data_IF_829740558211
#
_entry.id   IF_829740558211
#
_cell.length_a   1.000
_cell.length_b   1.000
_cell.length_c   1.000
_cell.angle_alpha   90.00
_cell.angle_beta   90.00
_cell.angle_gamma   90.00
#
_symmetry.space_group_name_H-M   'P 1'
#
loop_
_entity.id
_entity.type
_entity.pdbx_description
1 polymer ?
#
# COMPACT_ATOMS: atom_id res chain seq x y z
N UNK A 1 32.52 -5.12 -9.92
CA UNK A 1 31.18 -5.69 -9.12
C UNK A 1 30.43 -6.05 -10.37
N UNK A 2 30.11 -7.37 -11.43
CA UNK A 2 29.08 -7.16 -11.72
C UNK A 2 27.81 -7.92 -11.00
N UNK A 3 26.87 -7.14 -11.29
CA UNK A 3 25.63 -7.37 -10.34
C UNK A 3 25.31 -8.51 -11.51
N UNK A 4 25.12 -9.74 -10.75
CA UNK A 4 24.96 -11.05 -11.33
C UNK A 4 23.10 -11.09 -11.51
N UNK A 5 22.45 -10.91 -12.51
CA UNK A 5 20.85 -11.36 -12.91
C UNK A 5 20.82 -12.05 -12.55
N UNK A 6 20.30 -12.41 -11.00
CA UNK A 6 19.94 -14.15 -10.33
C UNK A 6 18.51 -14.13 -10.74
N UNK A 7 17.72 -13.60 -11.57
CA UNK A 7 16.42 -13.46 -12.02
C UNK A 7 16.29 -14.81 -13.10
N UNK A 8 17.40 -14.79 -13.61
CA UNK A 8 17.20 -16.09 -14.25
C UNK A 8 17.00 -17.69 -14.50
N UNK A 9 17.09 -17.61 -12.89
CA UNK A 9 16.98 -18.98 -12.37
C UNK A 9 15.51 -18.89 -10.99
N UNK A 10 14.72 -18.27 -10.91
CA UNK A 10 13.52 -18.47 -10.39
C UNK A 10 12.10 -18.68 -11.04
N UNK A 11 11.94 -19.72 -10.72
CA UNK A 11 10.55 -19.79 -11.82
C UNK A 11 9.06 -19.14 -10.79
N UNK A 12 8.72 -17.74 -11.10
CA UNK A 12 7.88 -17.24 -11.13
C UNK A 12 6.79 -17.96 -11.26
N UNK A 13 5.63 -17.97 -10.20
CA UNK A 13 4.42 -18.66 -10.77
C UNK A 13 3.47 -17.73 -11.04
N UNK A 14 3.04 -17.70 -12.54
CA UNK A 14 1.85 -16.48 -12.82
C UNK A 14 0.47 -17.31 -12.70
N UNK A 15 -0.16 -17.28 -11.90
CA UNK A 15 -1.85 -18.24 -12.05
C UNK A 15 -2.47 -17.10 -12.22
N UNK A 16 -3.19 -17.00 -13.37
CA UNK A 16 -4.57 -16.80 -13.69
C UNK A 16 -5.86 -16.70 -12.98
N UNK A 17 -6.08 -15.71 -12.11
CA UNK A 17 -7.20 -15.44 -11.08
C UNK A 17 -8.26 -15.84 -11.24
N UNK A 18 -8.74 -15.20 -12.34
CA UNK A 18 -10.28 -15.07 -13.24
C UNK A 18 -9.88 -14.18 -14.49
N UNK A 19 -10.81 -14.16 -15.33
CA UNK A 19 -11.22 -13.05 -16.39
C UNK A 19 -12.59 -12.42 -16.13
N UNK A 20 -12.32 -10.96 -15.98
CA UNK A 20 -13.53 -10.24 -15.96
C UNK A 20 -14.64 -9.99 -17.56
N UNK A 21 -16.05 -10.67 -16.85
CA UNK A 21 -16.85 -10.52 -18.05
C UNK A 21 -16.90 -9.14 -18.71
N UNK A 22 -16.89 -7.98 -17.91
CA UNK A 22 -17.36 -6.83 -18.28
C UNK A 22 -15.98 -6.37 -18.65
N UNK A 23 -15.38 -5.11 -19.32
CA UNK A 23 -14.60 -4.41 -19.67
C UNK A 23 -14.36 -3.82 -18.31
N UNK A 24 -12.94 -3.64 -18.12
CA UNK A 24 -12.90 -2.34 -17.11
C UNK A 24 -12.67 -1.13 -18.00
N UNK A 25 -13.70 -0.43 -16.99
CA UNK A 25 -13.79 1.22 -17.60
C UNK A 25 -12.18 2.06 -18.11
N UNK A 26 -12.27 2.94 -18.78
CA UNK A 26 -11.38 3.92 -18.88
C UNK A 26 -9.74 2.82 -19.60
N UNK A 27 -9.56 1.58 -20.04
CA UNK A 27 -8.79 0.33 -20.19
C UNK A 27 -7.68 0.77 -21.81
N UNK A 28 -8.96 1.87 -22.22
CA UNK A 28 -7.83 2.52 -23.45
C UNK A 28 -7.18 3.27 -22.72
N UNK A 29 -7.12 4.45 -22.07
CA UNK A 29 -5.84 4.87 -21.42
C UNK A 29 -5.15 4.32 -20.31
N UNK A 30 -5.12 3.62 -19.63
CA UNK A 30 -4.31 2.52 -18.72
C UNK A 30 -4.78 1.27 -19.14
N UNK A 31 -3.93 0.52 -19.95
CA UNK A 31 -4.07 -0.92 -20.30
C UNK A 31 -3.63 -1.92 -19.14
N UNK A 32 -3.09 -1.58 -17.92
CA UNK A 32 -2.50 -2.45 -16.84
C UNK A 32 -2.39 -1.59 -15.07
N UNK A 33 -2.96 -2.59 -14.04
CA UNK A 33 -2.49 -2.14 -13.34
C UNK A 33 -1.72 -3.46 -12.64
N UNK A 34 -0.53 -2.72 -11.77
CA UNK A 34 -0.05 -3.72 -10.80
C UNK A 34 0.03 -2.78 -9.50
N UNK A 35 -0.26 -3.67 -8.54
CA UNK A 35 -0.73 -3.74 -7.06
C UNK A 35 0.57 -4.58 -6.18
N UNK A 36 0.97 -3.65 -5.21
CA UNK A 36 1.94 -4.51 -4.23
C UNK A 36 1.89 -3.79 -3.02
N UNK A 37 2.06 -5.30 -1.94
CA UNK A 37 1.56 -4.68 -0.93
C UNK A 37 2.88 -3.99 0.06
N UNK A 38 2.65 -4.42 1.31
CA UNK A 38 3.60 -4.21 2.32
C UNK A 38 5.34 -4.32 1.73
N UNK A 39 6.08 -3.59 1.67
CA UNK A 39 7.31 -3.37 1.98
C UNK A 39 8.06 -3.20 2.41
N UNK A 40 8.06 -2.77 4.36
CA UNK A 40 8.62 -2.57 4.87
C UNK A 40 10.35 -2.64 5.24
N UNK A 41 10.50 -1.39 4.62
CA UNK A 41 11.90 -0.78 4.52
C UNK A 41 12.79 -1.54 3.76
N UNK A 42 12.37 -2.89 3.06
CA UNK A 42 13.03 -3.53 2.59
C UNK A 42 13.31 -2.68 0.72
N UNK A 43 14.22 -2.45 0.62
CA UNK A 43 14.39 -1.47 -0.82
C UNK A 43 14.81 -2.52 -1.75
N UNK A 44 15.39 -3.17 -1.38
CA UNK A 44 15.64 -3.99 -2.53
C UNK A 44 14.79 -5.23 -2.88
N UNK A 45 14.02 -6.11 -1.79
CA UNK A 45 12.76 -6.40 -2.64
C UNK A 45 11.82 -5.68 -3.15
N UNK A 46 11.51 -4.45 -3.04
CA UNK A 46 10.99 -3.58 -3.80
C UNK A 46 11.49 -3.42 -5.62
N UNK A 47 12.80 -3.03 -4.94
CA UNK A 47 13.84 -2.76 -6.62
C UNK A 47 13.32 -4.24 -7.83
N UNK A 48 13.44 -5.18 -7.04
CA UNK A 48 13.11 -6.78 -7.69
C UNK A 48 11.39 -6.88 -8.15
N UNK A 49 11.11 -6.34 -7.25
CA UNK A 49 9.63 -6.66 -7.60
C UNK A 49 9.06 -5.50 -8.65
N UNK A 50 9.74 -4.09 -8.86
CA UNK A 50 9.00 -3.38 -9.91
C UNK A 50 10.09 -3.59 -11.05
N UNK A 51 11.53 -4.28 -10.86
CA UNK A 51 12.37 -4.32 -12.13
C UNK A 51 11.62 -5.66 -12.97
N UNK A 52 10.87 -6.58 -12.24
CA UNK A 52 10.00 -8.07 -12.84
C UNK A 52 9.07 -7.46 -13.15
N UNK A 53 8.05 -6.51 -12.88
CA UNK A 53 6.73 -5.97 -13.34
C UNK A 53 7.18 -5.03 -14.50
N UNK A 54 7.82 -4.75 -14.79
CA UNK A 54 8.63 -3.61 -15.93
C UNK A 54 8.07 -2.45 -15.42
N UNK A 55 8.20 -2.11 -14.24
CA UNK A 55 7.66 -0.61 -14.05
C UNK A 55 8.77 0.18 -13.70
N UNK A 56 10.19 -0.26 -13.72
CA UNK A 56 11.07 0.26 -13.81
C UNK A 56 12.75 0.30 -14.22
N UNK A 57 13.97 0.06 -15.30
CA UNK A 57 14.94 0.19 -15.62
C UNK A 57 15.58 -0.38 -14.54
N UNK A 58 16.74 -0.65 -15.21
CA UNK A 58 18.00 -0.42 -14.42
C UNK A 58 18.75 0.45 -14.19
N UNK A 59 18.62 1.55 -14.12
CA UNK A 59 18.82 2.95 -13.78
C UNK A 59 17.43 3.22 -12.73
N UNK A 60 16.46 2.65 -12.48
CA UNK A 60 15.32 2.86 -11.84
C UNK A 60 14.35 3.40 -11.70
N UNK A 61 14.55 3.78 -13.65
CA UNK A 61 13.65 5.03 -14.12
C UNK A 61 12.06 4.25 -14.42
N UNK A 62 10.79 4.85 -14.49
CA UNK A 62 10.20 4.19 -15.23
C UNK A 62 10.11 4.27 -16.35
N UNK A 63 9.42 3.32 -16.54
CA UNK A 63 9.52 2.01 -17.62
C UNK A 63 8.13 1.52 -18.23
N UNK A 64 7.15 1.40 -16.95
CA UNK A 64 5.35 1.15 -16.73
C UNK A 64 4.67 1.69 -17.85
N UNK A 65 4.74 2.02 -18.82
CA UNK A 65 4.34 3.52 -19.83
C UNK A 65 2.94 3.87 -19.21
N UNK A 66 1.58 3.17 -20.08
CA UNK A 66 0.54 3.76 -18.89
C UNK A 66 0.18 2.47 -18.30
N UNK A 67 0.82 1.82 -17.07
CA UNK A 67 0.31 1.34 -16.15
C UNK A 67 -0.09 2.41 -14.97
N UNK A 68 -1.23 1.86 -14.15
CA UNK A 68 -1.13 2.28 -13.14
C UNK A 68 -0.87 1.23 -12.27
N UNK A 69 0.05 2.13 -10.88
CA UNK A 69 1.04 1.37 -10.01
C UNK A 69 0.24 1.99 -8.93
N UNK A 70 -0.09 0.36 -8.32
CA UNK A 70 -0.65 1.06 -6.33
C UNK A 70 0.30 0.38 -5.20
N UNK A 71 0.70 1.22 -4.39
CA UNK A 71 1.66 0.67 -3.39
C UNK A 71 0.94 0.74 -2.47
N UNK A 72 0.39 -0.13 -1.76
CA UNK A 72 -0.90 -0.58 -0.78
C UNK A 72 -0.35 -0.20 0.88
N UNK A 73 0.23 0.76 0.92
CA UNK A 73 0.51 1.29 2.11
C UNK A 73 1.91 0.32 3.34
N UNK A 74 2.53 0.97 4.59
CA UNK A 74 3.50 0.24 5.14
C UNK A 74 4.65 0.20 4.37
N UNK A 75 5.45 1.68 3.58
CA UNK A 75 6.53 1.20 2.99
C UNK A 75 7.66 1.36 3.73
N UNK A 76 7.97 1.66 5.26
CA UNK A 76 8.31 2.04 5.99
C UNK A 76 8.37 1.24 7.40
N UNK A 77 9.12 1.32 8.55
CA UNK A 77 9.47 0.27 9.50
C UNK A 77 9.61 -1.10 9.23
N UNK A 78 10.51 -1.77 10.42
CA UNK A 78 10.50 -3.43 9.95
C UNK A 78 12.07 -3.32 9.00
N UNK A 79 12.81 -2.78 8.04
CA UNK A 79 13.54 -2.18 7.52
C UNK A 79 14.30 -0.90 7.80
N UNK A 80 15.68 -0.79 7.24
CA UNK A 80 16.50 0.21 7.51
C UNK A 80 16.43 0.86 6.13
N UNK A 81 16.13 0.94 4.93
CA UNK A 81 15.97 1.86 3.56
C UNK A 81 14.89 2.49 3.74
N UNK A 82 14.08 2.62 4.39
CA UNK A 82 12.26 3.06 3.89
C UNK A 82 12.95 4.99 3.54
N UNK A 83 14.12 5.46 3.97
CA UNK A 83 13.81 6.71 3.58
C UNK A 83 14.49 6.68 1.60
N UNK A 84 15.19 5.55 1.80
CA UNK A 84 15.39 4.78 -0.27
C UNK A 84 14.21 4.73 -0.70
N UNK A 85 13.26 4.13 -0.40
CA UNK A 85 11.80 3.97 -0.70
C UNK A 85 11.26 4.82 -1.18
N UNK A 86 11.10 5.69 0.04
CA UNK A 86 10.32 6.82 -0.19
C UNK A 86 10.88 8.37 -1.42
N UNK A 87 12.18 7.97 -1.50
CA UNK A 87 12.90 8.75 -2.67
C UNK A 87 12.90 7.89 -3.97
N UNK A 88 12.95 6.77 -4.04
CA UNK A 88 12.06 6.31 -5.10
C UNK A 88 10.78 6.40 -5.60
N UNK A 89 10.01 6.41 -4.84
CA UNK A 89 8.21 6.68 -5.02
C UNK A 89 8.32 7.79 -5.27
N UNK A 90 8.66 9.17 -4.69
CA UNK A 90 8.92 10.29 -5.35
C UNK A 90 9.25 10.29 -6.74
N UNK A 91 10.17 9.80 -7.01
CA UNK A 91 10.67 9.82 -8.48
C UNK A 91 9.86 9.38 -9.46
N UNK A 92 9.74 8.09 -9.10
CA UNK A 92 8.89 7.67 -9.92
C UNK A 92 7.46 7.99 -10.18
N UNK A 93 6.94 8.13 -9.48
CA UNK A 93 5.48 9.25 -9.20
C UNK A 93 5.52 10.55 -10.54
N UNK A 94 6.88 11.15 -9.93
CA UNK A 94 6.85 12.62 -11.11
C UNK A 94 7.10 12.15 -12.88
N UNK A 95 8.60 10.75 -12.84
CA UNK A 95 8.35 10.13 -13.88
C UNK A 95 7.09 9.53 -14.64
N UNK A 96 6.05 8.86 -13.93
CA UNK A 96 5.28 8.08 -14.17
C UNK A 96 4.30 8.86 -14.99
N UNK A 97 3.61 10.14 -13.94
CA UNK A 97 2.84 11.66 -14.64
C UNK A 97 3.23 11.48 -16.02
N UNK A 98 4.85 11.64 -16.30
CA UNK A 98 5.10 12.46 -17.34
C UNK A 98 5.16 11.33 -18.58
N UNK A 99 4.93 10.42 -18.50
CA UNK A 99 5.31 9.12 -19.26
C UNK A 99 4.13 8.11 -19.44
N UNK A 100 2.74 8.52 -19.19
CA UNK A 100 1.31 8.56 -19.25
C UNK A 100 0.81 7.30 -18.13
N UNK A 101 1.96 7.46 -16.89
CA UNK A 101 1.28 5.90 -16.27
C UNK A 101 1.30 7.08 -14.57
N UNK A 102 0.32 6.39 -14.16
CA UNK A 102 0.46 7.02 -12.66
C UNK A 102 0.84 6.01 -11.50
N UNK A 103 0.87 6.56 -10.13
CA UNK A 103 1.33 6.07 -9.11
C UNK A 103 0.56 6.42 -7.73
N UNK A 104 -0.06 5.81 -7.55
CA UNK A 104 -1.04 5.98 -6.02
C UNK A 104 -0.47 4.32 -4.78
N UNK A 105 0.02 5.69 -3.92
CA UNK A 105 0.49 5.81 -2.65
C UNK A 105 -0.53 5.39 -1.49
N UNK A 106 -0.89 4.81 -1.10
CA UNK A 106 -1.55 4.23 0.49
C UNK A 106 -0.83 4.61 1.03
N UNK A 107 -1.41 5.47 2.53
CA UNK A 107 -1.36 4.96 3.84
C UNK A 107 -1.32 3.74 4.53
N UNK A 108 -0.48 3.33 4.85
CA UNK A 108 -0.53 1.84 6.19
C UNK A 108 -0.31 2.54 7.52
N UNK A 109 -0.73 1.58 8.26
CA UNK A 109 -0.38 2.05 9.52
C UNK A 109 0.74 2.25 10.10
N UNK A 110 1.82 2.04 9.89
CA UNK A 110 3.35 2.20 10.02
C UNK A 110 3.60 3.75 9.64
N UNK A 111 3.26 4.39 8.25
CA UNK A 111 3.07 5.66 8.17
C UNK A 111 2.82 6.95 9.59
N UNK A 112 1.80 6.35 9.99
CA UNK A 112 0.56 7.32 11.12
C UNK A 112 1.92 7.26 12.50
N UNK A 113 1.97 5.18 12.74
CA UNK A 113 3.25 5.28 13.59
C UNK A 113 4.21 6.53 13.75
N UNK A 114 4.93 6.36 12.71
CA UNK A 114 5.86 7.25 12.40
C UNK A 114 5.70 8.82 12.41
N UNK A 115 4.21 8.78 12.01
CA UNK A 115 4.03 10.72 12.24
C UNK A 115 3.56 11.05 13.82
N UNK A 116 3.59 10.20 14.40
CA UNK A 116 3.01 10.09 15.66
C UNK A 116 4.17 9.72 16.75
N UNK A 117 5.65 9.30 16.04
CA UNK A 117 6.86 9.49 17.31
C UNK A 117 6.67 8.13 17.66
N UNK A 118 5.87 7.19 17.13
CA UNK A 118 5.74 5.48 17.57
C UNK A 118 6.50 5.23 16.64
N UNK A 119 8.00 4.39 17.59
CA UNK A 119 9.33 4.17 16.76
C UNK A 119 9.44 2.37 17.00
N UNK A 120 8.49 1.79 17.69
CA UNK A 120 8.27 0.98 18.04
C UNK A 120 8.99 -0.39 17.25
N UNK A 121 8.70 -0.07 15.89
CA UNK A 121 8.63 -0.74 14.80
C UNK A 121 10.41 -0.40 13.83
N UNK A 122 10.88 0.74 14.33
CA UNK A 122 11.70 1.49 13.73
C UNK A 122 13.26 0.74 13.84
N UNK A 123 13.81 0.42 13.27
CA UNK A 123 15.56 -0.31 13.25
C UNK A 123 16.47 1.16 13.46
N UNK A 124 17.28 1.33 14.32
CA UNK A 124 17.94 2.14 14.61
C UNK A 124 18.83 2.52 13.73
N UNK A 125 19.26 1.63 12.54
CA UNK A 125 19.71 2.22 11.45
C UNK A 125 18.88 2.97 10.21
N UNK A 126 17.62 2.55 10.38
CA UNK A 126 16.84 3.51 9.74
C UNK A 126 16.72 4.54 10.52
N UNK A 127 16.88 5.21 11.35
CA UNK A 127 16.84 6.14 12.59
C UNK A 127 18.41 7.09 12.01
N UNK A 128 19.33 6.62 12.48
CA UNK A 128 20.56 7.04 11.69
C UNK A 128 20.70 7.53 10.33
N UNK A 129 19.84 6.82 9.37
CA UNK A 129 19.63 7.81 7.84
C UNK A 129 18.97 9.24 7.62
N UNK A 130 18.18 9.41 9.20
CA UNK A 130 17.86 10.96 9.13
C UNK A 130 18.94 11.42 10.25
N UNK A 131 19.71 10.99 10.98
CA UNK A 131 20.53 11.46 11.75
C UNK A 131 20.35 11.25 13.39
N UNK A 132 19.00 11.62 13.62
CA UNK A 132 18.85 11.59 15.03
C UNK A 132 16.92 11.38 14.81
N UNK A 133 16.49 10.87 16.12
CA UNK A 133 14.97 10.65 15.89
C UNK A 133 13.88 11.84 16.09
N UNK A 134 15.26 12.92 16.57
CA UNK A 134 14.76 14.91 16.17
C UNK A 134 14.20 14.81 14.59
N UNK A 135 15.35 14.78 13.82
CA UNK A 135 15.74 15.13 12.87
C UNK A 135 15.07 13.99 12.07
N UNK A 136 14.45 12.84 12.11
CA UNK A 136 13.44 11.94 11.59
C UNK A 136 11.77 12.54 11.60
N UNK A 137 11.73 13.09 12.84
CA UNK A 137 9.94 13.59 12.65
C UNK A 137 9.81 14.83 12.23
N UNK A 138 11.59 15.68 12.30
CA UNK A 138 11.32 17.11 11.46
C UNK A 138 11.18 16.76 9.84
N UNK A 139 11.60 15.73 9.68
CA UNK A 139 12.13 14.65 7.87
C UNK A 139 10.51 15.15 7.53
N UNK A 140 9.49 14.20 8.44
CA UNK A 140 8.09 14.02 8.76
C UNK A 140 6.91 14.93 9.39
N UNK A 141 7.47 16.30 9.68
CA UNK A 141 6.70 17.08 9.63
C UNK A 141 6.29 17.95 8.58
N UNK A 142 4.97 18.65 8.04
CA UNK A 142 4.55 19.52 7.12
C UNK A 142 5.55 20.62 6.70
N UNK A 143 5.46 20.39 5.08
CA UNK A 143 6.16 21.57 4.68
C UNK A 143 7.90 21.27 4.37
N UNK A 144 7.77 19.50 4.25
CA UNK A 144 9.17 18.83 4.29
C UNK A 144 8.82 17.87 3.21
N UNK A 145 10.07 17.85 2.43
CA UNK A 145 9.73 16.55 1.59
C UNK A 145 9.14 15.19 1.49
N UNK A 146 9.30 14.87 2.80
CA UNK A 146 9.18 13.18 3.33
C UNK A 146 7.63 13.20 4.00
N UNK A 147 7.23 14.61 4.63
CA UNK A 147 5.98 14.60 5.42
C UNK A 147 5.05 15.06 4.79
N UNK A 148 5.12 15.95 3.30
CA UNK A 148 4.60 16.72 2.18
C UNK A 148 3.70 14.95 1.36
N UNK A 149 5.03 13.84 1.49
CA UNK A 149 4.56 13.08 0.69
C UNK A 149 3.72 12.36 1.23
N UNK A 150 3.84 12.02 2.76
CA UNK A 150 3.13 11.53 3.39
C UNK A 150 1.71 11.84 4.15
N UNK A 151 1.48 13.21 4.40
CA UNK A 151 0.53 13.86 4.57
C UNK A 151 -0.40 14.55 3.52
N UNK A 152 -0.07 14.98 2.23
CA UNK A 152 -0.47 15.29 1.48
C UNK A 152 -0.94 14.55 0.35
N UNK A 153 0.05 13.46 -0.21
CA UNK A 153 0.19 12.92 -1.74
C UNK A 153 -0.65 11.46 -1.39
N UNK A 154 -0.15 10.88 0.25
CA UNK A 154 -0.60 9.21 0.07
C UNK A 154 -2.42 9.53 0.14
N UNK A 155 -3.17 8.36 0.06
CA UNK A 155 -3.92 8.64 0.06
C UNK A 155 -4.51 6.94 0.89
N UNK A 156 -5.84 7.46 1.47
CA UNK A 156 -6.03 6.17 2.41
C UNK A 156 -6.59 5.01 1.55
N UNK A 157 -7.43 5.65 0.92
CA UNK A 157 -8.54 4.44 -0.01
C UNK A 157 -8.59 4.79 -1.74
N UNK A 158 -8.10 4.43 -2.65
CA UNK A 158 -8.31 4.58 -3.66
C UNK A 158 -9.72 3.49 -4.53
N UNK A 159 -10.34 4.31 -5.32
CA UNK A 159 -10.94 3.42 -6.03
C UNK A 159 -10.70 3.34 -7.59
N UNK A 160 -10.19 2.35 -8.20
CA UNK A 160 -9.74 2.30 -9.58
C UNK A 160 -10.22 1.39 -10.12
N UNK A 161 -11.47 1.65 -11.72
CA UNK A 161 -12.37 0.96 -12.00
C UNK A 161 -13.59 0.39 -11.16
N UNK A 162 -14.04 -0.83 -10.92
CA UNK A 162 -15.14 -1.14 -9.79
C UNK A 162 -14.19 -1.81 -8.35
N UNK A 163 -12.96 -1.51 -8.52
CA UNK A 163 -12.17 -2.51 -6.99
C UNK A 163 -11.44 -0.95 -5.95
N UNK A 164 -11.83 -1.41 -4.65
CA UNK A 164 -11.14 -0.50 -3.96
C UNK A 164 -10.00 -1.47 -3.54
N UNK A 165 -9.24 0.02 -3.30
CA UNK A 165 -7.60 -0.48 -2.72
C UNK A 165 -7.01 0.71 -1.51
N UNK A 166 -7.29 -0.64 -0.54
CA UNK A 166 -7.26 -0.11 0.91
C UNK A 166 -6.20 -0.52 2.23
N UNK A 167 -5.32 -0.64 3.13
CA UNK A 167 -4.18 -0.88 3.62
C UNK A 167 -4.77 -2.03 4.22
N UNK A 168 -5.92 -1.94 5.81
CA UNK A 168 -5.66 -3.21 5.94
C UNK A 168 -7.00 -3.49 5.57
N UNK A 169 -8.41 -2.62 5.20
CA UNK A 169 -9.46 -2.68 4.68
C UNK A 169 -10.24 -1.67 4.89
N UNK A 170 -11.63 -1.74 4.54
CA UNK A 170 -12.80 -0.59 4.79
C UNK A 170 -13.51 -1.47 5.06
N UNK A 171 -14.23 -1.04 6.26
CA UNK A 171 -15.66 -1.22 6.67
C UNK A 171 -16.43 -0.53 6.59
N UNK A 172 -18.29 -1.20 6.91
CA UNK A 172 -19.38 -0.46 5.92
C UNK A 172 -19.59 0.59 6.91
N UNK A 173 -19.32 1.14 8.20
CA UNK A 173 -19.14 1.84 8.61
C UNK A 173 -18.02 3.40 8.48
N UNK A 174 -17.57 2.75 7.54
CA UNK A 174 -16.60 3.52 6.94
C UNK A 174 -16.99 4.05 5.73
N UNK A 175 -17.29 3.07 4.72
CA UNK A 175 -17.86 3.29 3.40
C UNK A 175 -18.88 4.37 3.15
N UNK A 176 -19.76 4.01 4.53
CA UNK A 176 -21.14 5.17 4.72
C UNK A 176 -20.63 6.17 4.83
N UNK A 177 -19.52 6.74 5.33
CA UNK A 177 -18.88 8.59 5.23
C UNK A 177 -18.65 8.69 3.83
N UNK A 178 -18.18 7.84 2.73
CA UNK A 178 -18.23 8.17 1.36
C UNK A 178 -16.65 8.15 1.46
N UNK A 179 -16.33 7.48 0.31
CA UNK A 179 -14.60 7.18 0.11
C UNK A 179 -14.01 8.43 0.25
N UNK A 180 -14.44 9.43 -1.16
CA UNK A 180 -14.05 10.97 -1.03
C UNK A 180 -13.73 11.43 0.55
N UNK A 181 -15.00 11.58 1.16
CA UNK A 181 -14.83 12.42 3.03
C UNK A 181 -14.23 11.76 3.98
N UNK A 182 -13.37 10.30 3.62
CA UNK A 182 -12.83 9.37 4.35
C UNK A 182 -11.27 9.78 4.02
N UNK A 183 -10.92 10.09 3.05
CA UNK A 183 -9.89 10.66 2.16
C UNK A 183 -9.63 11.69 2.48
N UNK A 184 -10.79 12.98 2.40
CA UNK A 184 -10.69 14.21 3.23
C UNK A 184 -10.89 14.29 4.42
N UNK A 185 -11.10 13.86 5.17
CA UNK A 185 -10.94 13.89 6.82
C UNK A 185 -9.67 13.19 6.97
N UNK A 186 -9.03 12.30 7.13
CA UNK A 186 -7.14 11.86 7.10
C UNK A 186 -7.02 12.71 6.42
N UNK A 187 -6.85 13.21 5.50
CA UNK A 187 -5.79 14.03 5.05
C UNK A 187 -5.66 15.68 5.69
N UNK A 188 -7.08 16.34 6.50
CA UNK A 188 -7.24 16.90 7.01
C UNK A 188 -6.31 16.89 8.44
N UNK A 189 -6.88 16.03 9.25
CA UNK A 189 -6.37 15.52 10.31
C UNK A 189 -4.33 15.70 10.07
N UNK A 190 -3.81 14.98 9.02
CA UNK A 190 -2.74 14.73 8.96
C UNK A 190 -2.10 16.19 8.67
N UNK A 191 -2.59 16.97 8.08
CA UNK A 191 -2.40 18.47 7.93
C UNK A 191 -2.48 19.68 8.95
N UNK A 192 -3.03 19.22 9.97
CA UNK A 192 -3.43 19.73 10.81
C UNK A 192 -2.42 19.44 12.12
N UNK A 193 -2.23 18.18 12.47
CA UNK A 193 -1.21 17.65 13.38
C UNK A 193 -0.26 18.16 13.46
N UNK A 194 0.63 18.26 14.47
CA UNK A 194 1.84 18.96 14.50
C UNK A 194 2.70 17.49 14.53
N UNK A 195 3.82 17.74 14.33
CA UNK A 195 5.05 16.81 14.04
C UNK A 195 5.61 16.60 16.23
N UNK A 196 5.63 17.62 16.53
CA UNK A 196 5.94 17.77 17.83
C UNK A 196 5.01 16.83 18.70
N UNK A 197 5.60 15.91 19.63
CA UNK A 197 5.12 14.97 20.68
C UNK A 197 4.94 16.11 21.76
N UNK A 198 4.13 16.44 22.29
CA UNK A 198 3.20 17.04 23.66
C UNK A 198 2.81 15.50 24.50
N UNK A 199 3.67 15.77 25.78
CA UNK A 199 2.83 14.92 26.80
C UNK A 199 2.12 15.41 27.82
N UNK A 200 1.77 16.45 27.28
CA UNK A 200 0.38 17.57 28.00
C UNK A 200 -0.92 16.96 27.59
N UNK A 201 -1.03 16.15 26.01
CA UNK A 201 -1.90 16.16 25.37
C UNK A 201 -1.90 15.08 24.71
N UNK A 202 -2.78 14.09 24.16
CA UNK A 202 -2.96 13.15 22.94
C UNK A 202 -2.67 13.97 21.67
N UNK A 203 -1.83 13.00 21.05
CA UNK A 203 -1.29 13.32 19.68
C UNK A 203 -2.78 13.10 18.67
N UNK A 204 -3.40 14.55 17.97
CA UNK A 204 -4.64 14.61 17.33
C UNK A 204 -5.18 13.04 16.28
N UNK A 205 -3.82 12.54 15.72
CA UNK A 205 -3.82 11.62 14.99
C UNK A 205 -4.23 10.11 15.81
N UNK A 206 -3.63 9.93 16.84
CA UNK A 206 -4.02 9.17 17.75
C UNK A 206 -5.25 9.46 18.46
N UNK A 207 -6.13 10.23 18.40
CA UNK A 207 -7.13 10.53 18.92
C UNK A 207 -8.31 10.34 17.81
N UNK A 208 -8.40 10.31 16.70
CA UNK A 208 -9.55 10.52 15.35
C UNK A 208 -10.14 8.85 15.27
N UNK A 209 -10.97 8.61 15.56
CA UNK A 209 -10.98 7.21 14.97
C UNK A 209 -10.94 6.30 14.13
N UNK A 210 -10.42 6.92 13.06
CA UNK A 210 -10.05 6.73 11.99
C UNK A 210 -8.72 6.33 11.28
N UNK A 211 -8.03 6.67 12.49
CA UNK A 211 -6.23 6.97 12.75
C UNK A 211 -5.52 5.86 14.04
N UNK A 212 -6.18 5.83 14.94
CA UNK A 212 -6.14 5.79 16.12
C UNK A 212 -5.69 4.11 16.38
N UNK A 213 -4.81 3.77 16.35
CA UNK A 213 -4.38 2.28 16.56
C UNK A 213 -5.19 1.52 17.15
N UNK A 214 -6.33 1.83 18.44
CA UNK A 214 -6.84 0.91 19.57
C UNK A 214 -7.86 0.22 17.90
N UNK A 215 -8.29 0.75 16.88
CA UNK A 215 -9.75 0.76 16.19
C UNK A 215 -9.47 -0.18 15.30
N UNK A 216 -10.47 -0.75 14.86
CA UNK A 216 -10.82 -1.81 13.42
C UNK A 216 -11.04 -1.00 11.96
N UNK A 217 -10.15 -0.31 11.58
CA UNK A 217 -10.40 1.31 10.75
C UNK A 217 -9.76 0.95 9.64
N UNK A 218 -9.47 1.66 8.59
CA UNK A 218 -8.87 1.27 7.49
C UNK A 218 -7.54 0.87 7.66
N UNK A 219 -6.82 1.34 8.29
CA UNK A 219 -5.54 1.09 8.29
C UNK A 219 -5.09 0.59 9.04
N UNK A 220 -5.79 -0.33 9.87
CA UNK A 220 -5.58 -1.57 11.14
C UNK A 220 -6.39 -2.44 10.98
N UNK A 221 -7.53 -2.48 10.89
CA UNK A 221 -8.41 -3.90 10.60
C UNK A 221 -7.93 -4.79 10.04
N UNK A 222 -7.90 -5.88 10.93
CA UNK A 222 -7.80 -6.93 10.49
C UNK A 222 -9.17 -8.15 10.31
N UNK A 223 -10.48 -7.32 10.69
CA UNK A 223 -11.56 -8.38 10.70
C UNK A 223 -11.49 -9.13 9.55
N UNK A 224 -11.55 -8.44 8.62
CA UNK A 224 -11.93 -9.12 7.11
C UNK A 224 -10.94 -10.24 6.60
N UNK A 225 -9.78 -9.89 7.09
CA UNK A 225 -8.73 -10.80 6.61
C UNK A 225 -8.71 -12.31 7.86
N UNK A 226 -9.26 -11.76 8.98
CA UNK A 226 -8.82 -12.83 10.10
C UNK A 226 -9.66 -13.13 10.90
N UNK A 227 -11.16 -13.00 10.77
CA UNK A 227 -12.09 -13.37 11.79
C UNK A 227 -11.97 -14.71 11.55
N UNK A 228 -12.79 -15.21 12.50
CA UNK A 228 -13.06 -16.50 13.32
C UNK A 228 -14.67 -17.36 12.28
N UNK A 229 -15.08 -16.27 12.31
CA UNK A 229 -16.58 -16.27 11.50
C UNK A 229 -16.28 -15.33 9.80
N UNK A 230 -16.43 -16.21 9.31
CA UNK A 230 -15.67 -15.85 7.81
C UNK A 230 -17.18 -15.77 7.00
N UNK A 231 -18.28 -16.16 7.77
CA UNK A 231 -19.53 -15.34 6.83
C UNK A 231 -19.42 -14.40 7.09
N UNK A 232 -19.74 -13.75 8.43
CA UNK A 232 -20.11 -11.98 8.86
C UNK A 232 -19.09 -11.47 8.52
N UNK A 233 -17.65 -11.98 7.93
CA UNK A 233 -16.54 -11.27 7.92
C UNK A 233 -17.09 -10.89 6.23
N UNK A 234 -17.26 -11.89 5.47
CA UNK A 234 -18.12 -11.50 4.01
C UNK A 234 -19.34 -11.19 3.99
N UNK A 235 -20.11 -10.71 4.57
CA UNK A 235 -21.32 -10.24 4.73
C UNK A 235 -21.09 -8.61 4.96
N UNK A 236 -20.26 -8.34 5.75
CA UNK A 236 -19.69 -7.50 6.19
C UNK A 236 -18.79 -5.98 4.73
N UNK A 237 -18.13 -7.69 4.26
CA UNK A 237 -17.39 -7.06 3.23
C UNK A 237 -19.00 -6.86 1.70
N UNK A 238 -19.42 -7.60 2.23
CA UNK A 238 -20.94 -7.31 0.76
C UNK A 238 -21.57 -6.28 1.47
N UNK A 239 -21.39 -5.58 2.21
CA UNK A 239 -22.13 -4.52 2.96
C UNK A 239 -21.18 -3.02 2.23
N UNK A 240 -20.01 -3.28 2.23
CA UNK A 240 -18.91 -2.00 1.55
C UNK A 240 -19.39 -2.10 0.14
N UNK A 241 -19.08 -3.30 -0.41
CA UNK A 241 -19.09 -3.12 -1.96
C UNK A 241 -20.27 -2.41 -2.64
N UNK A 242 -21.41 -2.80 -1.86
CA UNK A 242 -22.70 -2.59 -2.34
C UNK A 242 -22.59 -0.80 -1.79
N UNK A 243 -22.12 -0.45 -0.54
CA UNK A 243 -22.48 1.39 -0.50
C UNK A 243 -21.40 1.75 -1.81
N UNK A 244 -20.26 1.16 -1.48
CA UNK A 244 -19.45 2.04 -2.79
C UNK A 244 -19.33 1.47 -4.41
N UNK A 245 -20.53 0.70 -4.81
CA UNK A 245 -20.63 0.33 -5.95
C UNK A 245 -19.51 -0.23 -6.40
N UNK A 246 -18.95 -1.25 -6.21
CA UNK A 246 -17.46 -1.73 -6.18
C UNK A 246 -17.39 -3.66 -6.54
N UNK A 247 -16.74 -4.02 -7.33
CA UNK A 247 -16.93 -5.47 -7.51
C UNK A 247 -15.96 -6.47 -6.36
N UNK A 248 -15.12 -5.77 -5.84
CA UNK A 248 -13.97 -6.38 -5.03
C UNK A 248 -12.73 -5.07 -3.77
N UNK A 249 -12.35 -5.59 -3.02
CA UNK A 249 -11.68 -5.03 -2.09
C UNK A 249 -9.79 -5.51 -2.23
N UNK A 250 -9.00 -4.78 -1.97
CA UNK A 250 -7.68 -5.33 -2.35
C UNK A 250 -6.79 -4.63 -0.70
N UNK A 251 -6.58 -5.87 -0.65
CA UNK A 251 -5.77 -5.04 0.80
C UNK A 251 -3.99 -5.46 1.50
N UNK A 252 -3.07 -5.02 2.50
CA UNK A 252 -2.39 -5.54 3.17
C UNK A 252 -2.44 -5.96 4.43
N UNK A 253 -1.18 -5.29 5.07
CA UNK A 253 -1.49 -5.36 6.78
C UNK A 253 -1.38 -6.97 7.24
N UNK A 254 -1.69 -7.90 6.82
CA UNK A 254 -2.25 -8.79 7.54
C UNK A 254 -1.71 -10.04 6.60
N UNK A 255 -0.35 -10.20 7.05
CA UNK A 255 0.37 -11.09 6.51
C UNK A 255 -0.14 -12.72 6.47
N UNK A 256 -0.36 -13.35 5.33
CA UNK A 256 -0.78 -14.72 4.71
C UNK A 256 0.25 -15.69 4.91
N UNK A 257 0.04 -16.68 5.74
CA UNK A 257 1.10 -17.79 6.77
C UNK A 257 2.20 -18.23 5.61
N UNK A 258 1.29 -18.64 4.58
CA UNK A 258 1.95 -19.74 3.57
C UNK A 258 2.73 -18.72 2.70
N UNK A 259 2.93 -17.37 2.39
CA UNK A 259 3.18 -16.44 1.65
C UNK A 259 2.31 -16.47 0.10
N UNK A 260 1.25 -16.92 0.05
CA UNK A 260 0.64 -17.28 -1.53
C UNK A 260 -0.28 -15.51 -1.15
N UNK A 261 -0.99 -15.03 -2.28
CA UNK A 261 -1.77 -13.93 -2.55
C UNK A 261 -3.46 -14.58 -1.42
N UNK A 262 -3.76 -14.26 -0.40
CA UNK A 262 -5.19 -14.85 -0.23
C UNK A 262 -6.00 -14.22 -1.35
N UNK A 263 -7.56 -14.83 -1.47
CA UNK A 263 -8.71 -14.61 -1.62
C UNK A 263 -9.63 -15.48 -0.72
N UNK A 264 -10.58 -14.26 -0.56
CA UNK A 264 -11.65 -14.66 0.30
C UNK A 264 -12.95 -13.74 -0.44
N UNK A 265 -14.24 -14.77 0.21
CA UNK A 265 -15.27 -14.27 -0.19
C UNK A 265 -15.56 -14.49 -1.78
N UNK A 266 -15.27 -15.47 -2.04
CA UNK A 266 -16.18 -15.58 -3.70
C UNK A 266 -14.54 -14.26 -4.28
N UNK A 267 -13.35 -14.41 -4.27
CA UNK A 267 -12.09 -13.91 -4.41
C UNK A 267 -12.72 -12.23 -4.44
N UNK A 268 -13.71 -11.67 -3.83
CA UNK A 268 -14.00 -10.57 -3.50
C UNK A 268 -13.19 -9.29 -2.52
N UNK A 269 -12.53 -10.14 -1.63
CA UNK A 269 -11.60 -9.64 -0.87
C UNK A 269 -10.08 -10.41 -1.70
N UNK A 270 -8.82 -9.57 -1.79
CA UNK A 270 -7.60 -9.92 -2.21
C UNK A 270 -6.76 -8.94 -1.17
N UNK A 271 -5.99 -10.01 -0.82
CA UNK A 271 -5.05 -9.65 0.82
C UNK A 271 -3.28 -10.37 -0.30
N UNK A 272 -3.09 -9.02 -0.53
CA UNK A 272 -1.33 -8.88 -1.03
C UNK A 272 -0.26 -8.85 -0.04
N UNK A 273 -0.62 -8.88 1.40
CA UNK A 273 0.45 -9.07 1.91
C UNK A 273 0.97 -10.47 2.21
N UNK A 274 2.24 -10.55 1.68
CA UNK A 274 2.26 -12.28 1.69
C UNK A 274 4.13 -12.09 2.65
N UNK A 275 4.31 -11.31 3.11
CA UNK A 275 5.40 -10.85 4.06
C UNK A 275 6.77 -10.71 2.86
N UNK A 276 6.51 -9.75 1.61
CA UNK A 276 7.75 -9.48 1.14
C UNK A 276 9.15 -9.08 1.63
N UNK A 277 9.12 -8.20 2.55
CA UNK A 277 10.34 -7.98 3.44
C UNK A 277 10.74 -9.12 4.13
N UNK A 278 12.10 -9.22 4.37
CA UNK A 278 13.09 -10.12 4.45
C UNK A 278 13.01 -10.47 5.85
N UNK A 279 12.61 -9.51 6.81
CA UNK A 279 12.33 -9.00 8.09
C UNK A 279 10.92 -10.23 8.64
N UNK A 280 10.00 -10.51 7.66
CA UNK A 280 9.26 -11.55 8.01
C UNK A 280 9.47 -13.05 6.85
N UNK A 281 9.64 -12.41 5.73
CA UNK A 281 9.28 -14.09 5.17
C UNK A 281 10.33 -13.97 3.82
N UNK A 282 10.97 -12.16 3.32
CA UNK A 282 11.49 -12.29 1.70
C UNK A 282 10.99 -12.65 0.84
N UNK A 283 9.54 -13.20 0.73
CA UNK A 283 8.69 -13.51 -0.41
C UNK A 283 8.44 -12.53 -1.15
N UNK A 284 8.55 -12.89 -2.85
CA UNK A 284 7.78 -12.20 -3.87
C UNK A 284 6.75 -12.02 -4.58
N UNK A 285 6.38 -11.38 -4.62
CA UNK A 285 5.25 -11.34 -5.27
C UNK A 285 3.90 -9.72 -5.33
N UNK A 286 3.47 -9.75 -6.43
CA UNK A 286 2.00 -8.70 -6.66
C UNK A 286 1.08 -9.14 -7.78
N UNK A 287 0.16 -8.47 -7.45
CA UNK A 287 -1.45 -8.52 -8.68
C UNK A 287 -0.62 -7.64 -9.99
N UNK A 288 -1.06 -8.60 -10.83
CA UNK A 288 -1.08 -7.93 -12.47
C UNK A 288 -2.85 -7.92 -12.68
N UNK A 289 -2.91 -7.02 -13.14
CA UNK A 289 -4.27 -7.00 -13.78
C UNK A 289 -4.15 -6.21 -15.12
N UNK A 290 -4.52 -6.36 -16.34
CA UNK A 290 -4.10 -6.61 -17.73
C UNK A 290 -5.93 -6.48 -18.16
N UNK A 291 -6.15 -4.84 -18.15
CA UNK A 291 -7.16 -3.99 -18.42
C UNK A 291 -7.76 -4.07 -19.75
N UNK A 292 -6.99 -4.43 -20.83
CA UNK A 292 -6.98 -4.95 -22.16
C UNK A 292 -7.69 -5.94 -22.42
N UNK A 293 -7.22 -7.05 -21.75
CA UNK A 293 -7.66 -8.31 -21.92
C UNK A 293 -8.55 -9.30 -20.85
N UNK A 294 -9.06 -7.70 -19.82
CA UNK A 294 -9.84 -8.36 -18.96
C UNK A 294 -8.94 -9.45 -17.82
N UNK A 295 -8.17 -9.62 -17.40
CA UNK A 295 -7.02 -10.88 -16.50
C UNK A 295 -6.55 -10.02 -15.47
N UNK A 296 -6.55 -11.24 -14.45
CA UNK A 296 -6.18 -10.69 -13.19
C UNK A 296 -5.07 -12.36 -12.99
N UNK A 297 -4.26 -11.32 -12.70
CA UNK A 297 -2.95 -12.34 -12.31
C UNK A 297 -2.34 -12.43 -10.99
N UNK A 298 -1.82 -12.97 -10.34
CA UNK A 298 -1.61 -13.14 -8.86
C UNK A 298 0.44 -13.78 -9.52
N UNK A 299 1.46 -13.27 -8.84
CA UNK A 299 2.63 -12.82 -9.63
C UNK A 299 3.50 -13.40 -8.52
N UNK A 300 4.09 -14.81 -8.15
CA UNK A 300 4.74 -15.12 -7.16
C UNK A 300 5.89 -16.02 -6.82
N UNK A 301 6.46 -16.25 -5.95
CA UNK A 301 7.57 -17.22 -6.10
C UNK A 301 7.13 -18.15 -4.34
#
# INVERSE_FOLDING_TARGET
MEYVDDSENKHYNNTLLFKNEKPFKNSKKYKRIIAVGDIHGDYNQFIKILTHAKLIDKNKNWIGKNTIFVQVGDLMDRGDESKKIFDLMMKLKKQAKKKGGVIHSLLGNHEILNLTGDFRYTYLSDIKSYGTIEKRRKALALNTKYGDYIRKEMESVVVIDDMIFVHAGLLSRDAALGIKNVNKKIRKILIDAPYNISNDSPHPINTDPLLNLNENRPLWTRYLAYNSDIEAACEELSKVLKITNTTRMIVGHSIIADGRIARLCDNKLINIDIGITKYYGGRFGYLEIKRDKNEFWEIYN
#
